data_IF_890147793465
#
_entry.id   IF_890147793465
#
_cell.length_a   1.000
_cell.length_b   1.000
_cell.length_c   1.000
_cell.angle_alpha   90.00
_cell.angle_beta   90.00
_cell.angle_gamma   90.00
#
_symmetry.space_group_name_H-M   'P 1'
#
loop_
_entity.id
_entity.type
_entity.pdbx_description
1 polymer ?
#
# COMPACT_ATOMS: atom_id res chain seq x y z
N UNK A 1 -3.21 -10.66 26.74
CA UNK A 1 -3.50 -11.01 25.29
C UNK A 1 -2.65 -12.43 25.25
N UNK A 2 -1.31 -12.14 25.04
CA UNK A 2 -0.27 -13.31 24.48
C UNK A 2 -0.70 -14.48 25.49
N UNK A 3 -0.90 -14.34 26.72
CA UNK A 3 -0.86 -15.41 27.98
C UNK A 3 -2.10 -16.04 27.61
N UNK A 4 -2.79 -15.55 27.20
CA UNK A 4 -4.60 -16.20 26.87
C UNK A 4 -4.54 -17.12 25.71
N UNK A 5 -3.45 -16.67 24.87
CA UNK A 5 -3.54 -17.31 23.43
C UNK A 5 -2.53 -18.37 23.74
N UNK A 6 -0.91 -18.67 24.57
CA UNK A 6 -0.20 -19.22 24.88
C UNK A 6 -1.19 -20.62 25.84
N UNK A 7 -1.95 -20.31 26.84
CA UNK A 7 -2.57 -21.42 27.17
C UNK A 7 -4.00 -21.82 27.38
N UNK A 8 -4.40 -21.24 25.78
CA UNK A 8 -5.55 -21.74 25.44
C UNK A 8 -6.56 -21.14 25.76
N UNK A 9 -6.75 -20.08 26.29
CA UNK A 9 -7.81 -19.94 27.42
C UNK A 9 -8.50 -18.95 26.49
N UNK A 10 -7.81 -18.24 25.12
CA UNK A 10 -8.43 -17.59 24.09
C UNK A 10 -7.87 -17.09 23.03
N UNK A 11 -8.11 -17.36 21.71
CA UNK A 11 -6.88 -17.18 20.51
C UNK A 11 -6.62 -15.50 20.39
N UNK A 12 -6.14 -14.88 20.60
CA UNK A 12 -5.76 -13.67 20.90
C UNK A 12 -4.54 -13.19 19.36
N UNK A 13 -3.49 -13.89 18.84
CA UNK A 13 -2.94 -14.07 17.95
C UNK A 13 -2.19 -15.30 18.16
N UNK A 14 -0.99 -15.36 17.45
CA UNK A 14 -0.33 -17.00 17.22
C UNK A 14 1.15 -17.00 18.16
N UNK A 15 1.56 -17.75 19.00
CA UNK A 15 2.25 -18.27 19.15
C UNK A 15 3.00 -20.00 18.78
N UNK A 16 4.21 -19.68 17.44
CA UNK A 16 5.16 -20.92 16.71
C UNK A 16 6.61 -20.71 17.84
N UNK A 17 6.02 -22.20 18.38
CA UNK A 17 7.00 -22.48 18.86
C UNK A 17 8.40 -22.76 18.13
N UNK A 18 9.59 -22.05 17.82
CA UNK A 18 10.40 -22.15 16.97
C UNK A 18 12.00 -22.67 17.67
N UNK A 19 12.36 -24.09 17.89
CA UNK A 19 13.43 -24.26 18.41
C UNK A 19 14.70 -23.38 18.53
N UNK A 20 15.03 -23.09 17.54
CA UNK A 20 16.35 -21.95 16.91
C UNK A 20 15.76 -20.49 16.77
N UNK A 21 14.37 -20.01 17.56
CA UNK A 21 14.49 -18.88 17.97
C UNK A 21 15.32 -17.51 18.00
N UNK A 22 16.17 -18.72 18.93
CA UNK A 22 17.48 -17.43 19.85
C UNK A 22 18.16 -17.65 19.23
N UNK A 23 19.02 -18.08 17.58
CA UNK A 23 19.62 -17.92 16.78
C UNK A 23 19.28 -17.22 15.40
N UNK A 24 17.70 -16.79 15.34
CA UNK A 24 17.40 -15.73 14.15
C UNK A 24 17.36 -14.59 14.30
N UNK A 25 18.38 -13.67 13.16
CA UNK A 25 18.24 -12.47 13.07
C UNK A 25 17.77 -11.91 11.79
N UNK A 26 16.34 -10.42 12.00
CA UNK A 26 15.51 -10.20 11.14
C UNK A 26 16.76 -9.60 10.25
N UNK A 27 16.36 -9.90 9.06
CA UNK A 27 17.06 -9.34 7.55
C UNK A 27 17.02 -8.13 7.62
N UNK A 28 18.00 -6.97 7.66
CA UNK A 28 18.08 -5.96 7.93
C UNK A 28 17.87 -5.50 6.40
N UNK A 29 17.25 -6.01 5.43
CA UNK A 29 16.93 -6.17 4.03
C UNK A 29 17.47 -7.20 3.05
N UNK A 30 16.79 -7.33 1.48
CA UNK A 30 16.64 -8.27 0.78
C UNK A 30 17.85 -8.41 -0.61
N UNK A 31 19.35 -7.94 -0.46
CA UNK A 31 19.79 -7.30 -1.24
C UNK A 31 19.64 -8.45 -2.56
N UNK A 32 19.55 -9.77 -2.48
CA UNK A 32 19.09 -10.50 -4.17
C UNK A 32 18.01 -9.37 -4.83
N UNK A 33 17.08 -8.71 -4.09
CA UNK A 33 16.12 -7.77 -4.83
C UNK A 33 16.34 -6.90 -5.25
N UNK A 34 17.67 -6.24 -5.02
CA UNK A 34 17.64 -4.62 -5.43
C UNK A 34 18.26 -4.81 -7.11
N UNK A 35 18.83 -6.27 -8.13
CA UNK A 35 18.69 -6.08 -8.86
C UNK A 35 17.10 -5.78 -9.85
N UNK A 36 16.47 -6.35 -9.11
CA UNK A 36 14.93 -5.66 -9.83
C UNK A 36 15.02 -4.49 -9.42
N UNK A 37 14.50 -3.79 -8.74
CA UNK A 37 13.95 -2.61 -7.86
C UNK A 37 15.26 -1.75 -9.04
N UNK A 38 16.33 -2.05 -9.43
CA UNK A 38 17.18 -1.10 -9.94
C UNK A 38 16.89 -1.08 -11.42
N UNK A 39 16.65 -2.42 -11.69
CA UNK A 39 16.06 -2.99 -13.44
C UNK A 39 14.81 -1.95 -13.75
N UNK A 40 14.03 -1.30 -12.55
CA UNK A 40 12.87 -0.75 -12.68
C UNK A 40 13.43 0.62 -12.42
N UNK A 41 14.75 1.41 -12.16
CA UNK A 41 14.73 2.60 -11.86
C UNK A 41 14.30 3.74 -13.10
N UNK A 42 14.32 3.48 -14.53
CA UNK A 42 13.84 4.45 -15.70
C UNK A 42 12.54 4.44 -15.26
N UNK A 43 11.30 3.36 -14.89
CA UNK A 43 10.38 3.66 -14.94
C UNK A 43 9.53 4.59 -13.57
N UNK A 44 10.80 4.03 -12.42
CA UNK A 44 10.42 5.03 -11.55
C UNK A 44 10.68 6.60 -11.23
N UNK A 45 11.34 6.77 -12.10
CA UNK A 45 12.16 8.43 -13.18
C UNK A 45 10.73 8.46 -13.68
N UNK A 46 10.46 8.03 -14.57
CA UNK A 46 9.14 8.37 -15.35
C UNK A 46 7.99 8.61 -14.69
N UNK A 47 7.66 7.76 -13.38
CA UNK A 47 6.65 7.94 -12.97
C UNK A 47 6.97 9.46 -11.79
N UNK A 48 8.13 9.76 -11.07
CA UNK A 48 8.62 10.33 -10.33
C UNK A 48 8.07 11.85 -11.48
N UNK A 49 8.63 11.88 -12.33
CA UNK A 49 7.82 13.34 -13.92
C UNK A 49 6.85 13.54 -14.06
N UNK A 50 5.83 12.30 -13.57
CA UNK A 50 4.41 12.32 -13.79
C UNK A 50 4.12 12.99 -12.67
N UNK A 51 4.31 12.92 -11.15
CA UNK A 51 3.58 13.17 -10.07
C UNK A 51 3.97 15.12 -10.11
N UNK A 52 5.34 15.08 -10.83
CA UNK A 52 5.60 16.45 -11.29
C UNK A 52 4.40 16.99 -12.38
N UNK A 53 3.52 16.44 -12.86
CA UNK A 53 2.56 16.79 -13.53
C UNK A 53 1.29 17.93 -12.95
N UNK A 54 1.33 16.50 -11.95
CA UNK A 54 -0.09 17.04 -10.95
C UNK A 54 0.35 18.66 -9.91
N UNK A 55 1.41 18.99 -9.94
CA UNK A 55 2.19 19.67 -8.79
C UNK A 55 1.57 20.40 -8.29
N UNK A 56 0.74 21.38 -9.10
CA UNK A 56 -0.39 22.77 -8.44
C UNK A 56 -1.35 21.66 -7.63
N UNK A 57 -2.05 20.93 -8.48
CA UNK A 57 -3.16 20.07 -7.66
C UNK A 57 -2.82 19.44 -5.94
N UNK A 58 -1.36 19.06 -6.35
CA UNK A 58 -1.00 18.52 -5.03
C UNK A 58 -0.25 19.17 -3.60
N UNK A 59 -0.06 20.50 -4.30
CA UNK A 59 0.40 21.91 -3.46
C UNK A 59 -1.10 22.16 -2.81
N UNK A 60 -2.14 22.56 -3.44
CA UNK A 60 -3.73 22.44 -2.80
C UNK A 60 -4.13 21.18 -2.09
N UNK A 61 -3.55 20.43 -1.72
CA UNK A 61 -3.71 19.88 -0.50
C UNK A 61 -3.50 19.91 0.57
N UNK A 62 -4.25 20.34 1.42
CA UNK A 62 -3.68 20.38 3.13
C UNK A 62 -4.54 21.30 3.54
N UNK A 63 -5.23 22.24 3.80
CA UNK A 63 -5.78 23.41 4.21
C UNK A 63 -7.45 22.86 4.31
N UNK A 64 -8.24 22.26 3.55
CA UNK A 64 -9.18 21.45 3.70
C UNK A 64 -9.51 21.12 4.85
N UNK A 65 -10.62 21.16 5.47
CA UNK A 65 -11.15 20.37 6.52
C UNK A 65 -11.15 18.64 6.53
N UNK A 66 -11.18 18.08 7.63
CA UNK A 66 -11.43 16.57 7.37
C UNK A 66 -13.25 16.57 6.89
N UNK A 67 -13.44 14.95 6.09
CA UNK A 67 -12.73 14.38 5.56
C UNK A 67 -11.25 14.48 4.23
N UNK A 68 -11.09 16.01 3.74
CA UNK A 68 -10.06 15.67 2.80
C UNK A 68 -8.47 15.32 3.33
N UNK A 69 -7.86 15.18 2.55
CA UNK A 69 -6.66 14.58 2.56
C UNK A 69 -5.17 15.80 2.97
N UNK A 70 -4.24 15.53 4.08
CA UNK A 70 -3.18 16.33 4.22
C UNK A 70 -1.95 15.65 4.55
N UNK A 71 -1.24 16.72 4.78
CA UNK A 71 0.17 16.04 4.27
C UNK A 71 1.41 15.92 5.82
N UNK A 72 0.35 16.68 6.72
CA UNK A 72 0.62 17.02 7.98
C UNK A 72 -0.21 15.28 8.66
N UNK A 73 0.92 14.14 8.38
CA UNK A 73 0.10 12.67 9.10
C UNK A 73 1.85 11.72 8.94
N UNK A 74 1.74 10.78 9.54
CA UNK A 74 2.75 9.56 9.50
C UNK A 74 2.13 8.33 8.89
N UNK A 75 0.28 8.03 8.61
CA UNK A 75 -0.03 6.89 8.17
C UNK A 75 0.21 6.80 6.89
N UNK A 76 0.35 7.92 5.41
CA UNK A 76 -0.03 7.89 4.19
C UNK A 76 0.90 8.77 3.95
N UNK A 77 2.71 9.09 4.29
CA UNK A 77 3.33 9.98 3.93
C UNK A 77 3.61 10.68 2.50
N UNK A 78 4.37 11.57 2.41
CA UNK A 78 4.01 12.44 1.33
C UNK A 78 3.85 11.72 -0.38
N UNK A 79 5.10 11.17 -0.10
CA UNK A 79 5.21 9.81 -1.49
C UNK A 79 4.12 9.06 -1.59
N UNK A 80 3.93 8.74 -0.29
CA UNK A 80 2.39 7.51 -0.56
C UNK A 80 1.25 8.22 -0.82
N UNK A 81 1.06 9.35 -0.65
CA UNK A 81 -0.39 9.89 -0.97
C UNK A 81 0.09 10.53 -2.33
N UNK A 82 0.98 11.20 -2.99
CA UNK A 82 1.66 11.69 -4.42
C UNK A 82 1.39 10.40 -5.59
N UNK A 83 1.71 9.83 -4.58
CA UNK A 83 2.18 8.21 -5.69
C UNK A 83 0.56 8.08 -6.00
N UNK A 84 0.30 7.62 -5.01
CA UNK A 84 -1.34 7.06 -4.87
C UNK A 84 -2.43 8.26 -5.96
N UNK A 85 -2.34 9.18 -5.29
CA UNK A 85 -3.27 10.83 -6.58
C UNK A 85 -2.65 10.36 -7.57
N UNK A 86 -1.27 10.14 -7.97
CA UNK A 86 -1.27 9.97 -9.38
C UNK A 86 -1.74 9.02 -9.90
N UNK A 87 -1.46 7.95 -9.79
CA UNK A 87 -2.29 6.81 -9.64
C UNK A 87 -3.31 6.60 -10.52
N UNK A 88 -4.19 7.46 -9.48
CA UNK A 88 -5.75 7.56 -10.25
C UNK A 88 -5.94 8.32 -11.14
N UNK A 89 -5.03 9.47 -11.31
CA UNK A 89 -5.16 10.51 -12.13
C UNK A 89 -4.70 9.92 -13.64
N UNK A 90 -3.83 9.48 -13.38
CA UNK A 90 -2.80 9.24 -14.65
C UNK A 90 -3.74 8.27 -14.99
N UNK A 91 -3.89 7.00 -14.57
CA UNK A 91 -4.58 5.50 -14.73
C UNK A 91 -6.18 5.74 -15.13
N UNK A 92 -6.76 6.53 -14.32
CA UNK A 92 -8.08 7.11 -14.53
C UNK A 92 -8.65 5.57 -14.43
N UNK A 93 -9.14 4.70 -13.48
CA UNK A 93 -9.61 3.12 -13.00
C UNK A 93 -10.77 3.61 -13.21
N UNK A 94 -11.59 2.69 -13.74
CA UNK A 94 -12.90 2.63 -13.89
C UNK A 94 -13.47 2.15 -12.09
N UNK A 95 -12.68 1.40 -11.79
CA UNK A 95 -12.96 0.91 -10.36
C UNK A 95 -11.48 1.12 -9.40
N UNK A 96 -11.75 1.72 -8.31
CA UNK A 96 -10.95 1.74 -6.73
C UNK A 96 -11.71 0.43 -5.90
N UNK A 97 -10.64 -0.82 -5.50
CA UNK A 97 -11.28 -1.61 -4.50
C UNK A 97 -9.92 -1.61 -3.33
N UNK A 98 -10.41 -1.34 -2.46
CA UNK A 98 -9.65 -0.82 -1.19
C UNK A 98 -9.67 -1.55 -0.01
N UNK A 99 -8.99 -2.00 0.09
CA UNK A 99 -8.79 -3.34 1.78
C UNK A 99 -8.10 -2.54 2.85
N UNK A 100 -8.45 -1.90 3.67
CA UNK A 100 -8.25 -1.19 4.61
C UNK A 100 -8.39 0.35 4.32
N UNK A 101 -8.95 1.37 4.84
CA UNK A 101 -9.35 2.13 4.64
C UNK A 101 -8.93 3.32 5.63
N UNK A 102 -8.76 4.57 5.00
CA UNK A 102 -8.88 5.99 5.98
C UNK A 102 -7.88 7.02 5.29
N UNK A 103 -6.63 7.18 5.56
CA UNK A 103 -5.93 8.47 4.88
C UNK A 103 -5.59 7.98 3.47
N UNK A 104 -5.27 6.91 3.09
CA UNK A 104 -4.99 6.56 1.48
C UNK A 104 -6.37 6.92 0.74
N UNK A 105 -7.43 6.10 1.16
CA UNK A 105 -8.80 5.99 0.42
C UNK A 105 -8.81 8.41 0.45
N UNK A 106 -8.41 8.96 1.13
CA UNK A 106 -8.85 10.87 1.27
C UNK A 106 -7.93 11.07 0.04
N UNK A 107 -6.44 10.54 -0.52
CA UNK A 107 -5.97 10.80 -1.66
C UNK A 107 -6.59 10.43 -2.68
N UNK A 108 -7.20 9.25 -2.51
CA UNK A 108 -7.94 8.93 -3.92
C UNK A 108 -9.05 9.37 -4.43
N UNK A 109 -9.72 9.69 -3.25
CA UNK A 109 -11.08 10.49 -4.00
C UNK A 109 -10.86 11.91 -3.95
N UNK A 110 -9.46 12.29 -3.24
CA UNK A 110 -9.39 13.83 -4.00
C UNK A 110 -8.81 13.64 -5.48
N UNK A 111 -8.19 12.48 -5.66
CA UNK A 111 -7.51 12.03 -7.06
C UNK A 111 -8.80 12.27 -8.12
N UNK A 112 -9.83 11.96 -7.85
CA UNK A 112 -11.71 11.52 -8.48
C UNK A 112 -11.77 12.90 -8.64
N UNK A 113 -11.69 13.45 -7.74
CA UNK A 113 -12.74 14.39 -7.93
C UNK A 113 -12.07 16.13 -8.49
N UNK A 114 -10.43 15.60 -8.10
CA UNK A 114 -9.60 16.97 -9.02
C UNK A 114 -9.58 16.45 -10.39
N UNK A 115 -10.13 15.11 -10.96
CA UNK A 115 -10.23 14.35 -12.12
C UNK A 115 -11.59 14.40 -12.80
N UNK A 116 -13.01 15.11 -12.38
CA UNK A 116 -13.50 14.79 -12.44
C UNK A 116 -14.14 13.43 -12.85
N UNK A 117 -13.71 12.21 -12.36
CA UNK A 117 -12.94 10.71 -13.02
C UNK A 117 -14.64 10.38 -12.76
N UNK A 118 -14.93 9.83 -13.72
CA UNK A 118 -16.13 8.35 -13.41
C UNK A 118 -16.09 7.66 -12.17
N UNK A 119 -14.54 7.79 -11.52
CA UNK A 119 -13.98 6.12 -10.89
C UNK A 119 -14.95 6.09 -9.79
N UNK A 120 -15.69 4.60 -9.41
CA UNK A 120 -16.16 4.02 -8.04
C UNK A 120 -14.75 3.66 -7.31
N UNK A 121 -14.92 4.20 -5.85
CA UNK A 121 -14.64 4.16 -5.36
C UNK A 121 -14.90 2.72 -4.02
N UNK A 122 -14.70 1.86 -3.61
CA UNK A 122 -15.13 0.94 -2.86
C UNK A 122 -14.16 0.86 -1.84
N UNK A 123 -14.57 0.29 -0.71
CA UNK A 123 -13.42 0.73 0.49
C UNK A 123 -13.83 -0.85 1.67
N UNK A 124 -13.62 -1.59 1.18
CA UNK A 124 -13.71 -3.00 2.18
C UNK A 124 -13.24 -2.60 3.45
N UNK A 125 -13.63 -2.15 4.55
CA UNK A 125 -13.24 -2.13 6.18
C UNK A 125 -14.65 -2.03 6.82
N UNK A 126 -14.13 -2.56 8.26
CA UNK A 126 -15.29 -2.43 9.27
C UNK A 126 -15.14 -1.57 10.34
N UNK A 127 -13.74 -1.14 10.56
CA UNK A 127 -13.46 0.07 11.37
C UNK A 127 -12.31 0.99 10.37
N UNK A 128 -12.98 2.33 9.46
CA UNK A 128 -12.10 3.27 8.97
C UNK A 128 -11.40 3.77 9.76
N UNK A 129 -9.90 3.91 9.96
CA UNK A 129 -9.15 4.76 10.19
C UNK A 129 -8.77 6.10 10.42
N UNK A 130 -9.54 6.85 9.09
CA UNK A 130 -10.58 7.84 9.03
C UNK A 130 -11.53 8.32 8.84
N UNK A 131 -12.55 9.16 8.85
CA UNK A 131 -13.39 9.53 8.45
C UNK A 131 -13.28 9.48 6.79
N UNK A 132 -14.40 8.88 5.98
CA UNK A 132 -14.34 9.00 4.39
C UNK A 132 -15.56 8.68 3.98
N UNK A 133 -16.41 9.41 4.90
CA UNK A 133 -17.94 9.50 4.46
C UNK A 133 -17.65 11.51 3.37
N UNK A 134 -18.81 11.05 2.87
CA UNK A 134 -19.09 12.51 2.07
C UNK A 134 -18.10 12.66 0.46
N UNK A 135 -16.91 11.65 0.88
CA UNK A 135 -16.00 12.10 -0.47
C UNK A 135 -16.25 10.89 -1.52
N UNK A 136 -17.49 10.58 -1.90
CA UNK A 136 -17.75 9.69 -2.64
C UNK A 136 -17.40 8.15 -2.56
N UNK A 137 -17.22 7.95 -1.56
CA UNK A 137 -16.54 6.48 -1.14
C UNK A 137 -18.18 5.35 -1.05
N UNK A 138 -17.69 4.46 -1.34
CA UNK A 138 -18.49 3.23 -1.50
C UNK A 138 -18.22 2.20 0.11
N UNK A 139 -18.46 2.55 1.44
CA UNK A 139 -18.39 1.88 2.31
C UNK A 139 -19.09 0.68 2.40
N UNK A 140 -17.56 -0.37 2.45
CA UNK A 140 -18.18 -1.65 3.17
C UNK A 140 -17.85 -2.09 4.14
N UNK A 141 -18.73 -2.08 5.44
CA UNK A 141 -18.51 -1.88 6.54
C UNK A 141 -18.67 -3.33 6.86
N UNK A 142 -17.08 -4.07 6.48
CA UNK A 142 -17.41 -5.71 7.01
C UNK A 142 -15.99 -5.86 7.16
N UNK A 143 -15.31 -6.84 7.72
CA UNK A 143 -14.10 -7.69 7.24
C UNK A 143 -13.94 -7.72 6.39
N UNK A 144 -12.85 -7.95 5.21
CA UNK A 144 -12.08 -8.55 4.27
C UNK A 144 -12.75 -10.21 3.69
N UNK A 145 -12.84 -11.30 4.52
CA UNK A 145 -13.65 -12.64 4.55
C UNK A 145 -14.94 -12.49 4.85
N UNK A 146 -15.54 -11.55 5.17
CA UNK A 146 -17.18 -11.20 5.25
C UNK A 146 -17.38 -10.63 3.95
N UNK A 147 -16.81 -9.64 3.04
CA UNK A 147 -17.65 -8.94 2.46
C UNK A 147 -17.44 -9.81 0.35
N UNK A 148 -18.56 -9.68 -0.56
CA UNK A 148 -18.92 -10.07 -1.46
C UNK A 148 -17.21 -10.23 -2.36
N UNK A 149 -16.93 -11.94 -2.32
CA UNK A 149 -16.18 -11.99 -3.16
C UNK A 149 -16.21 -11.41 -4.71
N UNK A 150 -17.40 -11.13 -5.28
CA UNK A 150 -17.56 -10.65 -6.55
C UNK A 150 -16.99 -9.14 -6.46
N UNK A 151 -16.63 -8.62 -5.94
CA UNK A 151 -16.19 -7.47 -6.00
C UNK A 151 -14.19 -8.10 -6.56
N UNK A 152 -13.58 -8.81 -6.13
CA UNK A 152 -12.43 -9.22 -7.03
C UNK A 152 -12.67 -9.49 -7.73
N UNK A 153 -13.21 -10.30 -8.57
CA UNK A 153 -13.46 -10.85 -10.23
C UNK A 153 -13.89 -9.72 -10.85
N UNK A 154 -14.68 -8.69 -10.64
CA UNK A 154 -15.56 -7.35 -11.31
C UNK A 154 -14.49 -6.57 -11.61
N UNK A 155 -13.07 -6.56 -10.91
CA UNK A 155 -12.22 -5.84 -11.51
C UNK A 155 -11.56 -6.26 -12.93
N UNK A 156 -11.13 -5.22 -13.55
CA UNK A 156 -10.73 -5.24 -15.07
C UNK A 156 -9.39 -5.10 -15.21
N UNK A 157 -8.61 -5.10 -16.21
CA UNK A 157 -7.17 -4.30 -16.47
C UNK A 157 -7.31 -2.83 -16.17
N UNK A 158 -6.51 -2.10 -15.83
CA UNK A 158 -6.31 -0.48 -15.39
C UNK A 158 -7.36 -0.18 -14.36
N UNK A 159 -7.89 -1.43 -13.56
CA UNK A 159 -8.67 -1.24 -12.26
C UNK A 159 -7.55 -1.17 -11.15
N UNK A 160 -7.50 -0.20 -9.80
CA UNK A 160 -6.72 -0.95 -8.99
C UNK A 160 -7.17 -1.67 -8.02
N UNK A 161 -6.58 -2.55 -7.47
CA UNK A 161 -6.72 -3.25 -5.95
C UNK A 161 -5.48 -2.64 -4.88
N UNK A 162 -6.22 -2.04 -3.91
CA UNK A 162 -5.75 -1.17 -3.05
C UNK A 162 -5.32 -1.97 -2.00
N UNK A 163 -4.24 -2.16 -0.89
CA UNK A 163 -4.28 -3.35 -0.02
C UNK A 163 -3.53 -2.63 1.05
N UNK A 164 -4.30 -1.93 2.51
CA UNK A 164 -3.51 -1.90 3.46
C UNK A 164 -4.51 -2.51 4.58
N UNK A 165 -4.33 -4.02 4.90
CA UNK A 165 -4.47 -4.90 5.52
C UNK A 165 -4.25 -4.77 6.91
N UNK A 166 -4.19 -6.12 7.33
CA UNK A 166 -3.83 -6.94 8.60
C UNK A 166 -1.96 -6.76 8.57
N UNK A 167 -1.82 -6.96 7.60
CA UNK A 167 0.06 -7.02 7.08
C UNK A 167 0.78 -8.07 7.63
N UNK A 168 -0.10 -9.54 8.39
CA UNK A 168 0.48 -10.38 8.67
C UNK A 168 -0.21 -11.38 7.84
N UNK A 169 0.55 -12.42 7.68
CA UNK A 169 1.14 -13.07 6.66
C UNK A 169 1.15 -14.72 7.75
N UNK A 170 -0.18 -15.22 8.04
CA UNK A 170 -0.41 -16.42 9.14
C UNK A 170 -1.52 -17.08 7.97
N UNK A 171 -1.69 -18.57 7.71
CA UNK A 171 -2.58 -19.17 7.08
C UNK A 171 -4.00 -18.81 7.39
N UNK A 172 -4.82 -18.71 6.82
CA UNK A 172 -6.26 -17.95 6.84
C UNK A 172 -6.28 -16.88 7.32
N UNK A 173 -5.03 -15.44 7.02
CA UNK A 173 -5.24 -14.08 7.13
C UNK A 173 -5.44 -13.33 5.88
N UNK A 174 -5.75 -12.27 6.23
CA UNK A 174 -6.25 -11.21 5.01
C UNK A 174 -5.01 -11.26 3.99
N UNK A 175 -3.62 -11.38 4.57
CA UNK A 175 -3.02 -11.31 3.33
C UNK A 175 -3.00 -12.89 2.83
N UNK A 176 -2.54 -13.68 3.36
CA UNK A 176 -2.65 -15.24 3.21
C UNK A 176 -3.91 -15.41 1.67
N UNK A 177 -5.01 -14.94 2.68
CA UNK A 177 -6.91 -14.54 1.60
C UNK A 177 -5.95 -13.99 0.19
N UNK A 178 -5.47 -12.78 0.63
CA UNK A 178 -5.15 -11.39 -0.81
C UNK A 178 -3.94 -12.63 -2.03
N UNK A 179 -2.80 -13.46 -1.21
CA UNK A 179 -2.09 -13.96 -2.29
C UNK A 179 -1.86 -14.86 -2.40
N UNK A 180 -3.27 -15.94 -2.03
CA UNK A 180 -3.45 -17.21 -2.16
C UNK A 180 -4.12 -17.69 -2.92
N UNK A 181 -5.94 -17.02 -2.90
CA UNK A 181 -6.88 -16.76 -3.22
C UNK A 181 -7.17 -15.77 -4.34
N UNK A 182 -6.97 -14.48 -3.86
CA UNK A 182 -7.53 -13.49 -4.62
C UNK A 182 -6.88 -12.88 -6.20
N UNK A 183 -5.07 -13.12 -6.08
CA UNK A 183 -4.36 -13.13 -6.85
C UNK A 183 -4.45 -13.45 -8.00
N UNK A 184 -3.87 -15.31 -7.55
CA UNK A 184 -3.98 -15.89 -8.57
C UNK A 184 -5.11 -16.02 -9.71
N UNK A 185 -6.41 -15.67 -9.02
CA UNK A 185 -7.53 -15.00 -10.21
C UNK A 185 -7.73 -13.97 -10.42
N UNK A 186 -6.94 -12.63 -9.85
CA UNK A 186 -6.92 -11.39 -10.67
C UNK A 186 -6.76 -11.48 -12.03
N UNK A 187 -7.56 -10.42 -12.56
CA UNK A 187 -6.99 -10.10 -13.88
C UNK A 187 -6.29 -9.62 -14.40
N UNK A 188 -5.12 -10.11 -15.51
CA UNK A 188 -3.87 -9.65 -15.67
C UNK A 188 -4.71 -7.78 -16.14
N UNK A 189 -3.16 -7.01 -15.82
CA UNK A 189 -3.13 -5.57 -16.38
C UNK A 189 -4.42 -4.64 -14.91
N UNK A 190 -4.94 -5.47 -13.80
CA UNK A 190 -4.93 -4.93 -12.73
C UNK A 190 -3.87 -4.34 -11.63
N UNK A 191 -3.87 -3.43 -11.35
CA UNK A 191 -2.75 -1.94 -10.31
C UNK A 191 -3.03 -2.65 -9.46
N UNK A 192 -2.33 -3.29 -8.45
CA UNK A 192 -1.88 -3.36 -7.40
C UNK A 192 -0.94 -2.42 -6.48
N UNK A 193 -1.65 -1.95 -5.22
CA UNK A 193 -0.66 -1.82 -4.15
C UNK A 193 -0.72 -2.11 -3.42
N UNK A 194 -0.06 -2.46 -2.55
CA UNK A 194 0.28 -3.23 -1.56
C UNK A 194 1.32 -2.16 -0.21
N UNK A 195 0.41 -1.39 0.55
CA UNK A 195 1.12 -0.62 1.52
C UNK A 195 2.58 -1.29 2.42
N UNK A 196 2.82 -0.55 3.31
CA UNK A 196 4.01 -1.05 4.63
C UNK A 196 4.97 -2.39 4.18
N UNK A 197 5.52 -2.38 2.57
CA UNK A 197 6.57 -2.81 2.06
C UNK A 197 7.67 -1.61 1.84
N UNK A 198 8.59 -2.43 2.30
CA UNK A 198 9.81 -1.37 2.58
C UNK A 198 10.92 -1.97 1.50
N UNK A 199 10.69 -3.36 0.77
CA UNK A 199 11.50 -3.87 -0.31
C UNK A 199 12.23 -3.04 -1.61
N UNK A 200 13.49 -2.93 -1.15
CA UNK A 200 14.47 -4.27 -1.22
C UNK A 200 15.11 -3.96 0.76
N UNK A 201 14.71 -3.02 1.11
CA UNK A 201 15.08 -3.10 2.68
C UNK A 201 14.19 -3.94 3.59
N UNK A 202 14.95 -4.19 4.84
CA UNK A 202 14.12 -4.77 6.07
C UNK A 202 13.61 -4.11 6.77
N UNK A 203 11.84 -4.57 7.36
CA UNK A 203 11.03 -3.77 8.09
C UNK A 203 12.27 -2.77 9.37
N UNK A 204 12.08 -2.16 9.54
CA UNK A 204 13.02 -0.87 10.50
C UNK A 204 12.65 -2.07 11.64
N UNK A 205 14.22 -1.75 12.90
CA UNK A 205 13.78 -2.31 14.57
C UNK A 205 12.33 -1.69 14.77
N UNK A 206 12.33 -0.52 14.95
CA UNK A 206 10.77 0.19 15.86
C UNK A 206 9.91 -0.12 15.33
N UNK A 207 9.38 -1.13 14.28
CA UNK A 207 8.64 -1.41 14.32
C UNK A 207 8.36 -3.53 14.34
N UNK A 208 9.42 -3.80 14.87
CA UNK A 208 9.82 -5.05 15.56
C UNK A 208 8.76 -5.46 16.10
N UNK A 209 8.28 -4.52 16.99
CA UNK A 209 6.36 -5.12 17.56
C UNK A 209 5.58 -5.14 16.60
N UNK A 210 5.31 -4.71 15.66
CA UNK A 210 4.12 -4.75 14.91
C UNK A 210 3.70 -6.20 14.14
N UNK A 211 4.87 -7.09 13.76
CA UNK A 211 4.79 -8.56 13.92
C UNK A 211 4.61 -8.70 12.13
N UNK A 212 4.92 -7.09 11.02
CA UNK A 212 4.62 -7.42 9.68
C UNK A 212 5.95 -8.36 9.49
N UNK A 213 5.44 -9.52 8.17
CA UNK A 213 5.89 -10.04 7.70
C UNK A 213 5.56 -10.19 6.08
N UNK A 214 4.40 -9.41 5.77
CA UNK A 214 3.61 -9.73 4.32
C UNK A 214 5.29 -10.01 3.51
N UNK A 215 6.18 -8.98 3.62
CA UNK A 215 7.57 -8.58 2.31
C UNK A 215 7.76 -10.40 2.10
N UNK A 216 7.69 -10.94 2.69
CA UNK A 216 8.25 -12.30 2.77
C UNK A 216 7.49 -12.99 1.67
N UNK A 217 6.14 -13.10 0.97
CA UNK A 217 5.45 -13.25 0.37
C UNK A 217 5.27 -12.45 -1.06
N UNK A 218 5.62 -11.18 -0.71
CA UNK A 218 5.34 -10.06 -1.81
C UNK A 218 6.72 -10.09 -2.99
N UNK A 219 7.90 -10.27 -2.19
CA UNK A 219 9.39 -10.47 -2.63
C UNK A 219 9.22 -11.52 -3.96
N UNK A 220 8.82 -12.81 -3.96
CA UNK A 220 8.50 -13.96 -4.53
C UNK A 220 7.50 -13.47 -5.78
N UNK A 221 6.25 -12.59 -5.75
CA UNK A 221 5.85 -12.24 -6.51
C UNK A 221 6.36 -11.17 -7.97
N UNK A 222 7.01 -10.39 -7.18
CA UNK A 222 8.25 -9.83 -8.24
C UNK A 222 9.50 -10.56 -8.94
N UNK A 223 10.39 -11.55 -7.88
CA UNK A 223 10.69 -12.16 -8.71
C UNK A 223 10.23 -13.29 -9.77
N UNK A 224 9.62 -13.62 -9.15
CA UNK A 224 8.65 -14.72 -9.93
C UNK A 224 8.00 -14.43 -11.55
N UNK A 225 8.01 -12.80 -12.01
CA UNK A 225 7.77 -12.29 -12.81
C UNK A 225 6.18 -12.13 -13.41
N UNK A 226 5.28 -12.59 -12.46
CA UNK A 226 4.16 -12.67 -12.49
C UNK A 226 3.67 -11.10 -11.59
N UNK A 227 4.47 -10.10 -11.85
CA UNK A 227 4.07 -8.71 -11.30
C UNK A 227 5.17 -7.74 -12.05
N UNK A 228 4.80 -6.68 -12.61
CA UNK A 228 6.03 -6.01 -12.98
C UNK A 228 5.35 -4.39 -11.89
N UNK A 229 6.81 -4.32 -11.61
CA UNK A 229 7.31 -3.33 -10.78
C UNK A 229 6.78 -2.10 -11.12
N UNK A 230 5.86 -1.05 -10.68
CA UNK A 230 5.23 0.25 -11.32
C UNK A 230 6.34 1.29 -10.49
N UNK A 231 6.13 1.14 -8.82
CA UNK A 231 6.59 2.12 -8.05
C UNK A 231 7.07 2.04 -7.09
N UNK A 232 8.38 2.18 -6.46
CA UNK A 232 7.76 2.08 -4.96
C UNK A 232 9.12 3.04 -4.31
N UNK A 233 7.82 3.94 -3.09
CA UNK A 233 8.11 4.39 -2.48
C UNK A 233 9.30 4.66 -1.64
N UNK A 234 10.02 3.97 -1.00
CA UNK A 234 10.54 3.43 -0.35
C UNK A 234 12.43 3.09 -0.78
N UNK A 235 11.80 2.74 -2.11
CA UNK A 235 13.52 2.18 -3.41
C UNK A 235 13.17 4.49 -3.62
N UNK A 236 12.53 4.84 -4.15
CA UNK A 236 12.54 5.91 -4.48
C UNK A 236 13.15 7.13 -3.81
N UNK A 237 12.61 6.25 -2.78
CA UNK A 237 13.44 7.74 -1.24
C UNK A 237 14.34 7.62 -0.64
N UNK A 238 15.22 6.15 -0.76
CA UNK A 238 16.67 5.93 -0.43
C UNK A 238 17.78 5.66 -1.33
N UNK A 239 16.86 5.30 -2.74
CA UNK A 239 18.18 5.45 -3.88
C UNK A 239 17.71 6.56 -4.88
N UNK A 240 17.04 7.37 -4.86
CA UNK A 240 16.36 8.12 -5.76
C UNK A 240 16.85 9.61 -5.31
N UNK A 241 16.93 9.78 -3.56
CA UNK A 241 16.65 10.76 -2.93
C UNK A 241 17.11 11.73 -3.34
N UNK A 242 17.58 12.36 -4.48
CA UNK A 242 18.12 13.38 -5.01
C UNK A 242 17.04 14.34 -6.01
N UNK A 243 16.41 13.16 -6.25
CA UNK A 243 15.10 12.83 -7.13
C UNK A 243 13.55 13.27 -6.42
N UNK A 244 13.54 12.89 -5.13
CA UNK A 244 12.48 12.57 -4.27
C UNK A 244 12.89 14.05 -3.44
N UNK A 245 13.83 14.46 -3.31
CA UNK A 245 14.31 15.68 -2.24
C UNK A 245 13.92 17.14 -3.01
N UNK A 246 13.70 16.64 -4.78
CA UNK A 246 13.10 18.03 -5.46
C UNK A 246 11.59 17.99 -5.75
N UNK A 247 11.72 19.04 -6.65
CA UNK A 247 10.02 19.52 -7.53
C UNK A 247 9.18 19.82 -6.35
N UNK A 248 7.52 19.13 -6.64
CA UNK A 248 6.59 19.00 -6.05
C UNK A 248 6.66 18.25 -4.79
N UNK A 249 7.43 16.86 -4.55
CA UNK A 249 7.30 15.77 -3.94
C UNK A 249 8.44 16.64 -2.69
N UNK A 250 9.51 17.03 -3.02
CA UNK A 250 10.67 17.87 -1.91
C UNK A 250 10.02 19.19 -1.30
N UNK A 251 8.80 19.08 -1.43
CA UNK A 251 8.23 20.57 -1.21
C UNK A 251 7.28 20.22 -0.20
N UNK A 252 6.56 19.16 -0.25
CA UNK A 252 5.42 18.40 0.68
C UNK A 252 6.31 17.99 1.73
N UNK A 253 5.65 18.30 3.34
CA UNK A 253 5.48 18.01 4.61
C UNK A 253 5.88 16.62 4.90
N UNK A 254 6.99 16.13 5.24
CA UNK A 254 7.24 14.87 5.46
C UNK A 254 7.55 15.21 7.47
N UNK A 255 6.78 13.99 7.95
CA UNK A 255 6.95 14.32 9.28
C UNK A 255 8.14 13.83 9.90
N UNK A 256 8.77 13.89 11.19
CA UNK A 256 10.07 13.34 11.12
C UNK A 256 9.54 11.71 12.26
N UNK A 257 10.71 11.15 11.11
CA UNK A 257 10.33 9.72 11.72
C UNK A 257 9.50 8.69 10.35
N UNK A 258 8.03 9.50 9.47
CA UNK A 258 7.29 8.72 8.50
C UNK A 258 8.38 8.08 7.94
N UNK A 259 8.12 6.87 7.52
CA UNK A 259 8.57 5.62 6.58
C UNK A 259 7.65 6.02 5.28
N UNK A 260 8.09 6.11 3.81
CA UNK A 260 7.19 5.92 2.82
C UNK A 260 7.72 4.63 2.32
N UNK A 261 6.01 3.77 2.38
CA UNK A 261 6.01 2.84 2.18
C UNK A 261 5.16 1.61 0.85
N UNK A 262 4.83 2.62 -0.30
CA UNK A 262 3.84 2.48 -0.96
C UNK A 262 5.07 1.35 -2.21
N UNK A 263 3.97 0.60 -2.18
CA UNK A 263 4.39 -0.56 -3.44
C UNK A 263 3.30 -0.69 -4.65
N UNK A 264 4.11 -0.58 -5.57
CA UNK A 264 2.42 -0.52 -7.04
C UNK A 264 3.24 -1.63 -7.75
N UNK A 265 2.51 -2.37 -8.04
CA UNK A 265 2.52 -3.72 -9.50
C UNK A 265 1.81 -3.63 -10.05
N UNK A 266 1.58 -4.42 -11.44
CA UNK A 266 0.32 -4.87 -12.32
C UNK A 266 0.90 -5.98 -12.43
N UNK A 267 -0.98 -6.50 -12.20
CA UNK A 267 -0.58 -8.42 -12.76
C UNK A 267 -0.66 -8.24 -13.94
N UNK A 268 0.58 -9.69 -14.29
CA UNK A 268 0.82 -9.75 -15.46
C UNK A 268 0.09 -11.19 -15.52
#
# INVERSE_FOLDING_TARGET
MGLATVLGAARQGWFTPYRYAHTVTDPRGYPALEPFFEASRPRFSEFLERIETFADALKSIGDDPAPQPRWRQGWFPRLDGAAAYTMVRDRKPATVLEIGSGHSTRFMARAVSDGGLPTRIVAIDPAPRAHISGIGVEHVASTLHAADPRLFRDLSAGDILFIDSSHILMPGTDVDYLLNSVWPQLPAGVLVHIHDILLPDGYPADWAWRGYNEQSAVAPLITGYSAKLLFSSRFAATRMADRTGRGVVGGLELLDGAIETSLWIEKL
#
